data_IF_998765220615
#
_entry.id   IF_998765220615
#
_cell.length_a   1.000
_cell.length_b   1.000
_cell.length_c   1.000
_cell.angle_alpha   90.00
_cell.angle_beta   90.00
_cell.angle_gamma   90.00
#
_symmetry.space_group_name_H-M   'P 1'
#
loop_
_entity.id
_entity.type
_entity.pdbx_description
1 polymer ?
#
# COMPACT_ATOMS: atom_id res chain seq x y z
N UNK A 1 3.53 -16.51 -19.57
CA UNK A 1 4.89 -15.71 -19.48
C UNK A 1 5.66 -16.01 -20.50
N UNK A 2 7.17 -15.66 -20.30
CA UNK A 2 7.84 -16.18 -21.41
C UNK A 2 8.12 -17.07 -21.13
N UNK A 3 7.71 -18.44 -20.48
CA UNK A 3 8.13 -20.14 -20.87
C UNK A 3 6.64 -20.59 -21.94
N UNK A 4 5.53 -19.49 -21.82
CA UNK A 4 4.82 -20.04 -23.30
C UNK A 4 4.91 -18.83 -24.45
N UNK A 5 5.98 -18.53 -24.61
CA UNK A 5 6.81 -17.76 -25.78
C UNK A 5 5.84 -16.06 -25.54
N UNK A 6 5.42 -15.58 -24.21
CA UNK A 6 4.86 -14.32 -24.69
C UNK A 6 5.58 -13.36 -23.81
N UNK A 7 5.38 -12.16 -23.80
CA UNK A 7 6.32 -11.39 -23.59
C UNK A 7 6.27 -11.55 -21.47
N UNK A 8 7.59 -10.76 -20.86
CA UNK A 8 7.87 -10.45 -19.54
C UNK A 8 6.58 -9.99 -18.89
N UNK A 9 6.53 -10.29 -17.76
CA UNK A 9 6.00 -9.14 -16.73
C UNK A 9 6.09 -7.37 -17.15
N UNK A 10 7.72 -7.17 -16.81
CA UNK A 10 8.22 -5.83 -17.03
C UNK A 10 7.17 -5.48 -18.64
N UNK A 11 7.54 -6.32 -19.90
CA UNK A 11 6.91 -5.93 -21.01
C UNK A 11 5.50 -5.65 -21.46
N UNK A 12 5.00 -6.54 -20.62
CA UNK A 12 3.53 -6.25 -20.42
C UNK A 12 3.00 -5.02 -19.44
N UNK A 13 3.55 -4.66 -18.59
CA UNK A 13 3.25 -3.01 -17.87
C UNK A 13 3.33 -1.80 -18.81
N UNK A 14 4.77 -1.74 -19.35
CA UNK A 14 4.95 -1.07 -20.48
C UNK A 14 3.62 -0.91 -21.45
N UNK A 15 3.39 -2.39 -22.30
CA UNK A 15 2.68 -2.39 -22.95
C UNK A 15 1.04 -1.62 -22.80
N UNK A 16 0.74 -2.30 -21.44
CA UNK A 16 -0.39 -1.90 -20.59
C UNK A 16 -0.42 -0.23 -20.36
N UNK A 17 0.85 0.40 -20.07
CA UNK A 17 0.45 1.76 -20.08
C UNK A 17 0.46 2.73 -21.54
N UNK A 18 0.93 2.02 -22.64
CA UNK A 18 0.35 2.41 -23.52
C UNK A 18 -0.83 2.44 -24.11
N UNK A 19 -1.70 1.84 -23.14
CA UNK A 19 -3.05 2.08 -22.98
C UNK A 19 -3.77 3.42 -23.37
N UNK A 20 -4.91 4.38 -24.14
CA UNK A 20 -5.23 5.80 -23.75
C UNK A 20 -6.35 5.43 -22.91
N UNK A 21 -6.35 6.61 -22.46
CA UNK A 21 -7.52 6.84 -21.04
C UNK A 21 -6.73 6.36 -19.87
N UNK A 22 -6.04 5.16 -19.49
CA UNK A 22 -5.08 4.36 -18.68
C UNK A 22 -4.45 5.26 -17.64
N UNK A 23 -4.93 5.55 -15.93
CA UNK A 23 -4.10 6.88 -15.62
C UNK A 23 -3.20 6.13 -14.91
N UNK A 24 -3.64 4.94 -13.67
CA UNK A 24 -2.99 4.26 -13.04
C UNK A 24 -2.91 2.60 -13.46
N UNK A 25 -1.73 2.10 -13.10
CA UNK A 25 -1.29 0.84 -13.21
C UNK A 25 -0.79 0.64 -11.51
N UNK A 26 -1.85 -0.26 -10.79
CA UNK A 26 -1.05 -1.37 -9.75
C UNK A 26 -1.06 -2.80 -9.61
N UNK A 27 -0.05 -3.31 -9.29
CA UNK A 27 -0.32 -4.57 -9.31
C UNK A 27 0.00 -5.25 -7.39
N UNK A 28 -0.12 -6.17 -7.63
CA UNK A 28 -0.27 -7.07 -6.34
C UNK A 28 1.64 -7.94 -6.29
N UNK A 29 2.57 -8.41 -6.01
CA UNK A 29 3.28 -9.60 -6.19
C UNK A 29 2.82 -10.43 -4.61
N UNK A 30 2.70 -11.66 -5.06
CA UNK A 30 2.48 -12.38 -4.29
C UNK A 30 3.91 -13.24 -3.20
N UNK A 31 5.01 -13.43 -3.81
CA UNK A 31 6.16 -13.42 -3.85
C UNK A 31 7.12 -12.53 -3.98
N UNK A 32 8.18 -11.74 -2.96
CA UNK A 32 9.33 -11.77 -2.87
C UNK A 32 10.42 -11.93 -4.20
N UNK A 33 10.34 -13.13 -4.20
CA UNK A 33 11.44 -13.68 -5.43
C UNK A 33 10.93 -12.80 -6.97
N UNK A 34 10.07 -12.80 -7.09
CA UNK A 34 9.86 -11.79 -8.23
C UNK A 34 9.69 -10.59 -8.55
N UNK A 35 10.47 -10.01 -7.61
CA UNK A 35 10.87 -8.36 -7.87
C UNK A 35 12.69 -8.61 -8.40
N UNK A 36 12.73 -8.75 -9.64
CA UNK A 36 13.85 -8.79 -10.46
C UNK A 36 13.67 -7.62 -10.54
N UNK A 37 15.25 -7.29 -11.00
CA UNK A 37 15.77 -5.55 -11.27
C UNK A 37 15.23 -5.15 -12.37
N UNK A 38 14.93 -5.91 -13.61
CA UNK A 38 13.39 -5.03 -14.42
C UNK A 38 12.46 -4.98 -14.37
N UNK A 39 12.06 -5.35 -13.45
CA UNK A 39 10.65 -5.27 -12.51
C UNK A 39 11.29 -4.00 -11.58
N UNK A 40 12.00 -4.14 -11.50
CA UNK A 40 12.54 -2.99 -10.36
C UNK A 40 12.33 -1.53 -10.88
N UNK A 41 13.34 -1.60 -12.25
CA UNK A 41 13.32 -0.63 -13.31
C UNK A 41 12.18 0.11 -13.71
N UNK A 42 11.31 -1.34 -13.69
CA UNK A 42 10.13 -0.28 -14.19
C UNK A 42 9.41 0.52 -13.60
N UNK A 43 10.03 0.47 -12.29
CA UNK A 43 8.95 1.51 -11.03
C UNK A 43 9.77 2.98 -11.94
N UNK A 44 10.75 3.16 -12.29
CA UNK A 44 11.71 4.75 -12.28
C UNK A 44 11.35 5.13 -14.17
N UNK A 45 10.53 4.21 -14.95
CA UNK A 45 10.72 3.85 -16.09
C UNK A 45 8.97 4.42 -16.82
N UNK A 46 8.21 4.13 -16.01
CA UNK A 46 6.57 3.56 -16.72
C UNK A 46 5.95 4.65 -15.45
N UNK A 47 5.59 6.08 -16.39
CA UNK A 47 4.97 6.84 -15.17
C UNK A 47 3.52 6.41 -14.81
N UNK A 48 2.99 5.89 -15.26
CA UNK A 48 1.52 5.38 -14.89
C UNK A 48 1.67 4.15 -13.84
N UNK A 49 3.02 3.75 -13.62
CA UNK A 49 3.02 2.61 -12.91
C UNK A 49 3.30 3.38 -11.27
N UNK A 50 2.19 3.11 -10.48
CA UNK A 50 2.33 3.55 -9.32
C UNK A 50 3.19 3.14 -8.26
N UNK A 51 4.23 4.08 -7.25
CA UNK A 51 5.20 3.84 -6.72
C UNK A 51 4.52 3.74 -5.41
N UNK A 52 4.48 2.14 -5.60
CA UNK A 52 3.87 1.23 -4.28
C UNK A 52 4.31 -0.58 -4.86
N UNK A 53 4.26 -1.28 -4.25
CA UNK A 53 4.53 -2.73 -3.91
C UNK A 53 3.95 -3.45 -2.97
N UNK A 54 3.10 -4.36 -2.73
CA UNK A 54 2.69 -4.81 -1.72
C UNK A 54 3.95 -6.33 -1.65
N UNK A 55 4.98 -6.20 -0.77
CA UNK A 55 6.12 -7.10 -0.82
C UNK A 55 5.70 -8.75 0.25
N UNK A 56 5.29 -9.42 0.18
CA UNK A 56 5.04 -10.34 1.19
C UNK A 56 6.39 -10.69 1.72
N UNK A 57 6.63 -10.58 3.73
CA UNK A 57 8.08 -11.31 3.82
C UNK A 57 7.46 -12.53 4.78
N UNK A 58 6.39 -12.24 5.65
CA UNK A 58 6.04 -12.96 6.51
C UNK A 58 6.61 -12.94 7.53
N UNK A 59 8.10 -13.11 8.07
CA UNK A 59 8.97 -13.37 9.19
C UNK A 59 9.91 -12.29 9.15
N UNK A 60 10.60 -11.59 9.81
CA UNK A 60 12.18 -11.29 9.96
C UNK A 60 12.87 -12.59 9.90
N UNK A 61 12.83 -13.54 10.96
CA UNK A 61 14.02 -14.59 11.03
C UNK A 61 13.69 -15.60 10.22
N UNK A 62 15.24 -15.58 9.61
CA UNK A 62 15.46 -16.65 8.79
C UNK A 62 15.15 -18.02 9.16
N UNK A 63 15.31 -18.41 10.47
CA UNK A 63 14.60 -19.84 10.77
C UNK A 63 13.40 -19.87 10.70
N UNK A 64 12.33 -19.17 10.77
CA UNK A 64 11.38 -19.03 10.89
C UNK A 64 10.07 -18.90 9.31
N UNK A 65 11.22 -18.01 8.42
CA UNK A 65 10.81 -18.30 6.84
C UNK A 65 11.19 -19.62 6.51
N UNK A 66 12.25 -20.31 6.81
CA UNK A 66 12.63 -21.40 6.08
C UNK A 66 11.58 -22.78 6.14
N UNK A 67 11.04 -22.80 8.13
CA UNK A 67 9.61 -23.28 8.34
C UNK A 67 8.67 -23.19 7.81
N UNK A 68 8.35 -22.23 7.48
CA UNK A 68 7.21 -21.57 6.40
C UNK A 68 7.56 -21.85 5.05
N UNK A 69 8.63 -22.65 4.73
CA UNK A 69 9.14 -23.06 3.24
C UNK A 69 9.50 -22.09 2.29
N UNK A 70 9.99 -20.68 3.03
CA UNK A 70 10.00 -19.63 2.08
C UNK A 70 11.68 -20.17 1.46
N UNK A 71 12.08 -19.54 0.48
CA UNK A 71 13.06 -19.59 -0.54
C UNK A 71 13.82 -18.82 -0.36
N UNK A 72 13.99 -18.03 0.46
CA UNK A 72 14.45 -16.32 0.80
C UNK A 72 14.70 -15.93 1.92
N UNK A 73 16.27 -15.21 2.32
CA UNK A 73 16.56 -14.95 3.28
C UNK A 73 16.07 -13.49 3.73
N UNK A 74 15.75 -13.10 5.23
CA UNK A 74 16.20 -11.78 6.00
C UNK A 74 16.78 -10.52 4.84
N UNK A 75 18.19 -10.91 4.59
CA UNK A 75 19.11 -10.23 3.70
C UNK A 75 18.86 -10.16 2.52
N UNK A 76 18.40 -10.92 2.06
CA UNK A 76 18.10 -11.10 0.10
C UNK A 76 16.77 -10.16 0.21
N UNK A 77 15.94 -10.22 1.42
CA UNK A 77 14.70 -9.18 1.69
C UNK A 77 15.21 -7.71 1.38
N UNK A 78 15.70 -7.48 2.66
CA UNK A 78 15.79 -6.41 2.49
C UNK A 78 17.19 -5.53 1.65
N UNK A 79 18.11 -6.28 1.11
CA UNK A 79 18.44 -6.08 -0.48
C UNK A 79 17.66 -5.63 -1.91
N UNK A 80 16.80 -6.39 -1.90
CA UNK A 80 15.32 -5.89 -2.84
C UNK A 80 15.17 -4.75 -2.43
N UNK A 81 14.36 -4.44 -0.86
CA UNK A 81 13.83 -3.24 -0.28
C UNK A 81 14.67 -2.26 -0.43
N UNK A 82 16.46 -2.20 -0.43
CA UNK A 82 17.00 -0.80 -0.59
C UNK A 82 17.72 -0.56 -2.05
N UNK A 83 17.74 -1.78 -2.91
CA UNK A 83 17.47 -1.56 -4.52
C UNK A 83 16.39 -0.97 -4.95
N UNK A 84 15.12 -1.53 -4.38
CA UNK A 84 13.77 -1.03 -5.03
C UNK A 84 13.62 0.80 -4.30
N UNK A 85 14.46 0.87 -3.24
CA UNK A 85 14.21 2.17 -2.89
C UNK A 85 15.70 3.19 -3.97
N UNK A 86 16.51 2.42 -3.99
CA UNK A 86 17.62 3.26 -4.43
C UNK A 86 16.72 3.31 -5.97
N UNK A 87 16.32 2.73 -6.58
CA UNK A 87 15.68 2.59 -8.00
C UNK A 87 14.00 3.71 -8.05
N UNK A 88 13.65 3.83 -7.18
CA UNK A 88 12.53 4.40 -6.89
C UNK A 88 12.31 5.02 -5.49
N UNK A 89 12.75 6.60 -5.18
CA UNK A 89 12.90 6.64 -3.85
C UNK A 89 11.62 7.01 -2.58
N UNK A 90 10.52 7.04 -3.41
CA UNK A 90 9.16 7.30 -3.21
C UNK A 90 8.32 5.90 -3.09
N UNK A 91 8.68 5.14 -3.31
CA UNK A 91 7.53 3.62 -2.95
C UNK A 91 7.75 3.74 -2.12
N UNK A 92 6.25 3.19 -1.93
CA UNK A 92 5.77 2.80 -0.66
C UNK A 92 5.55 0.73 -0.59
N UNK A 93 6.10 0.42 0.38
CA UNK A 93 6.51 -1.01 0.48
C UNK A 93 5.29 -1.35 1.42
N UNK A 94 4.17 -2.01 1.36
CA UNK A 94 3.42 -3.06 2.11
C UNK A 94 3.95 -4.25 2.63
N UNK A 95 3.68 -4.99 3.30
CA UNK A 95 3.95 -6.17 3.70
C UNK A 95 2.69 -7.33 4.51
N UNK A 96 2.94 -8.20 4.75
CA UNK A 96 2.19 -9.20 5.39
C UNK A 96 2.99 -10.01 6.23
N UNK A 97 2.92 -9.99 7.37
CA UNK A 97 3.20 -10.32 8.27
C UNK A 97 2.66 -11.93 9.57
N UNK A 98 3.31 -12.75 10.25
CA UNK A 98 2.50 -13.61 10.90
C UNK A 98 3.47 -14.08 11.99
N UNK A 99 2.15 -13.68 13.28
CA UNK A 99 3.16 -14.03 14.59
C UNK A 99 2.82 -15.12 15.30
N UNK A 100 3.47 -15.80 16.09
CA UNK A 100 3.13 -16.80 17.09
C UNK A 100 3.01 -18.23 16.36
N UNK A 101 4.08 -18.30 15.03
CA UNK A 101 4.49 -19.33 14.02
C UNK A 101 4.89 -20.95 14.94
N UNK A 102 4.43 -21.77 14.09
CA UNK A 102 4.85 -22.91 15.40
C UNK A 102 6.38 -22.72 15.38
N UNK A 103 6.74 -22.72 16.91
CA UNK A 103 8.45 -22.88 17.45
C UNK A 103 9.12 -21.58 17.32
N UNK A 104 8.49 -20.04 17.11
CA UNK A 104 8.86 -19.01 16.95
C UNK A 104 9.14 -18.62 18.83
N UNK A 105 10.61 -18.15 18.46
CA UNK A 105 10.95 -18.04 19.90
C UNK A 105 11.26 -16.37 20.13
N UNK A 106 11.92 -16.16 21.07
CA UNK A 106 11.72 -14.28 21.34
C UNK A 106 12.75 -13.60 20.74
N UNK A 107 13.85 -14.58 20.49
CA UNK A 107 15.02 -13.71 19.38
C UNK A 107 14.14 -14.00 17.93
N UNK A 108 13.62 -15.19 17.34
CA UNK A 108 12.70 -14.73 16.46
C UNK A 108 11.88 -13.56 16.00
N UNK A 109 11.35 -13.18 17.02
CA UNK A 109 10.24 -11.97 17.64
C UNK A 109 11.24 -10.71 17.00
N UNK A 110 12.03 -10.69 17.98
CA UNK A 110 13.39 -9.87 17.84
C UNK A 110 13.68 -9.53 16.30
N UNK A 111 14.35 -10.37 15.90
CA UNK A 111 14.51 -10.34 14.38
C UNK A 111 13.34 -9.44 13.50
N UNK A 112 12.28 -10.10 13.63
CA UNK A 112 10.71 -9.27 12.97
C UNK A 112 10.65 -8.31 13.04
N UNK A 113 10.78 -7.77 14.63
CA UNK A 113 10.64 -6.35 15.12
C UNK A 113 11.80 -5.34 14.29
N UNK A 114 13.02 -6.05 14.26
CA UNK A 114 14.43 -5.44 13.43
C UNK A 114 14.05 -5.13 12.04
N UNK A 115 13.35 -6.21 11.02
CA UNK A 115 13.15 -6.04 10.08
C UNK A 115 12.38 -4.87 9.85
N UNK A 116 11.22 -4.60 10.74
CA UNK A 116 10.35 -3.55 10.47
C UNK A 116 11.03 -2.32 10.65
N UNK A 117 12.23 -2.24 11.73
CA UNK A 117 12.51 -1.28 11.89
C UNK A 117 13.37 -0.79 10.62
N UNK A 118 14.27 -1.85 10.20
CA UNK A 118 15.04 -1.34 8.53
C UNK A 118 14.36 -1.51 7.77
N UNK A 119 13.14 -1.99 7.79
CA UNK A 119 12.36 -1.83 6.26
C UNK A 119 11.34 -0.16 6.53
N UNK A 120 10.74 0.15 7.51
CA UNK A 120 9.90 0.97 7.66
C UNK A 120 8.45 0.93 6.90
N UNK A 121 7.86 -0.57 7.00
CA UNK A 121 7.05 -0.52 5.70
C UNK A 121 5.47 1.01 6.05
N UNK A 122 5.48 1.05 5.03
CA UNK A 122 3.41 1.81 4.56
C UNK A 122 2.80 1.59 5.24
N UNK A 123 2.72 -0.02 5.10
CA UNK A 123 1.92 -0.38 6.02
C UNK A 123 1.72 -2.18 6.51
N UNK A 124 1.24 -2.59 7.28
CA UNK A 124 1.58 -4.22 7.24
C UNK A 124 0.06 -4.64 7.86
N UNK A 125 0.05 -6.17 6.96
CA UNK A 125 -1.11 -6.54 7.82
C UNK A 125 -0.54 -7.87 8.54
N UNK A 126 -0.64 -7.71 9.43
CA UNK A 126 0.02 -8.72 10.75
C UNK A 126 -1.16 -9.53 11.15
N UNK A 127 -1.07 -10.95 11.19
CA UNK A 127 -1.70 -11.83 11.58
C UNK A 127 -1.07 -12.93 12.49
N UNK A 128 -1.92 -13.67 13.79
CA UNK A 128 -1.44 -14.35 14.85
C UNK A 128 -1.94 -15.56 14.06
N UNK A 129 -0.96 -16.52 14.06
CA UNK A 129 -0.63 -17.48 13.48
C UNK A 129 -2.03 -18.56 13.80
N UNK A 130 -3.00 -19.60 13.30
CA UNK A 130 -3.74 -20.37 13.55
C UNK A 130 -3.40 -21.52 12.18
N UNK A 131 -4.23 -22.65 12.68
CA UNK A 131 -4.05 -24.20 12.12
C UNK A 131 -4.97 -23.57 10.83
N UNK A 132 -4.49 -23.83 9.79
CA UNK A 132 -5.93 -24.07 8.57
C UNK A 132 -5.61 -25.98 8.22
N UNK A 133 -6.15 -26.29 8.49
CA UNK A 133 -5.79 -27.61 8.15
C UNK A 133 -5.55 -28.26 7.07
N UNK A 134 -5.71 -28.15 5.80
CA UNK A 134 -4.17 -28.69 4.66
C UNK A 134 -2.91 -28.18 4.99
N UNK A 135 -2.82 -26.98 5.76
CA UNK A 135 -1.86 -26.30 5.72
C UNK A 135 -0.86 -27.24 6.11
N UNK A 136 0.76 -27.51 6.09
CA UNK A 136 2.25 -28.49 6.39
C UNK A 136 1.99 -28.29 8.03
N UNK A 137 1.87 -26.50 7.87
CA UNK A 137 2.36 -25.98 9.63
C UNK A 137 1.40 -26.62 10.66
N UNK A 138 -0.06 -27.06 10.16
CA UNK A 138 -0.65 -27.22 11.43
C UNK A 138 -0.37 -28.64 11.93
N UNK A 139 0.71 -29.41 11.35
CA UNK A 139 1.35 -30.65 11.57
C UNK A 139 2.22 -30.22 12.73
N UNK A 140 2.95 -29.30 13.37
CA UNK A 140 4.00 -28.74 13.68
C UNK A 140 3.64 -29.03 15.26
N UNK A 141 4.34 -29.57 16.14
CA UNK A 141 4.50 -29.73 17.44
C UNK A 141 4.27 -28.56 18.31
N UNK A 142 5.25 -27.48 18.03
CA UNK A 142 5.63 -26.47 18.85
C UNK A 142 4.74 -25.09 18.60
N UNK A 143 3.30 -25.14 18.87
CA UNK A 143 2.68 -24.30 19.36
C UNK A 143 2.48 -23.20 20.35
N UNK A 144 2.53 -22.12 19.68
CA UNK A 144 2.71 -20.91 20.83
C UNK A 144 1.37 -21.00 21.65
N UNK A 145 1.71 -20.18 23.05
CA UNK A 145 0.06 -19.71 23.50
C UNK A 145 -0.33 -18.99 22.88
N UNK A 146 -1.75 -18.99 23.09
CA UNK A 146 -2.71 -17.83 22.32
C UNK A 146 -1.73 -16.17 22.95
N UNK A 147 -1.67 -16.05 24.18
CA UNK A 147 -1.60 -14.69 24.94
C UNK A 147 -0.14 -14.39 24.31
N UNK A 148 0.65 -15.38 23.99
CA UNK A 148 2.29 -14.41 23.74
C UNK A 148 1.82 -14.46 22.59
N UNK A 149 1.04 -15.06 21.19
CA UNK A 149 0.76 -14.45 20.09
C UNK A 149 0.01 -13.05 20.05
N UNK A 150 -0.98 -12.94 21.28
CA UNK A 150 -1.39 -11.50 20.57
C UNK A 150 -0.84 -10.69 21.44
N UNK A 151 0.18 -10.94 22.68
CA UNK A 151 1.36 -9.42 23.18
C UNK A 151 2.30 -9.43 21.81
N UNK A 152 2.70 -10.67 20.71
CA UNK A 152 3.53 -9.97 19.50
C UNK A 152 2.79 -9.29 18.97
N UNK A 153 1.59 -9.68 18.25
CA UNK A 153 0.74 -9.05 17.53
C UNK A 153 0.82 -7.49 17.62
N UNK A 154 0.11 -7.23 19.35
CA UNK A 154 -0.15 -6.05 19.51
C UNK A 154 1.59 -4.97 19.92
N UNK A 155 2.23 -5.75 19.98
CA UNK A 155 4.07 -5.22 20.18
C UNK A 155 4.41 -4.60 18.33
N UNK A 156 4.03 -6.01 17.99
CA UNK A 156 3.98 -5.77 16.23
C UNK A 156 3.45 -4.68 15.60
N UNK A 157 2.12 -4.34 15.72
CA UNK A 157 1.73 -2.84 15.15
C UNK A 157 1.51 -1.64 16.01
N UNK A 158 1.73 -1.93 16.89
CA UNK A 158 2.58 -0.63 17.90
C UNK A 158 3.77 -0.05 17.08
N UNK A 159 4.44 -0.84 17.16
CA UNK A 159 5.78 -0.25 16.28
C UNK A 159 5.39 0.01 14.41
N UNK A 160 4.90 -1.14 13.98
CA UNK A 160 4.23 -0.46 12.72
C UNK A 160 3.89 0.78 12.52
N UNK A 161 2.52 1.38 13.55
CA UNK A 161 1.99 2.34 13.69
C UNK A 161 2.88 3.96 14.02
N UNK A 162 4.21 3.68 14.68
CA UNK A 162 5.00 4.37 14.49
C UNK A 162 5.90 4.69 13.46
N UNK A 163 5.80 4.01 12.45
CA UNK A 163 6.16 4.35 10.86
C UNK A 163 5.21 4.80 10.23
N UNK A 164 4.21 3.76 9.84
CA UNK A 164 2.85 4.58 9.00
C UNK A 164 2.55 5.95 9.51
N UNK A 165 2.32 6.59 10.69
CA UNK A 165 2.57 8.10 11.45
C UNK A 165 3.58 8.69 9.79
N UNK A 166 4.84 8.26 10.58
CA UNK A 166 5.96 8.96 10.69
C UNK A 166 5.85 9.50 9.08
N UNK A 167 5.65 8.51 8.11
CA UNK A 167 5.49 8.30 6.73
C UNK A 167 4.17 8.90 6.23
N UNK A 168 3.00 9.33 7.00
CA UNK A 168 2.17 10.34 6.35
C UNK A 168 2.47 11.41 7.20
N UNK A 169 2.80 12.17 8.16
CA UNK A 169 3.20 12.96 8.92
C UNK A 169 4.27 13.75 8.00
N UNK A 170 5.18 13.28 6.96
CA UNK A 170 5.83 13.68 5.86
C UNK A 170 5.21 14.12 4.73
N UNK A 171 4.36 13.84 4.72
CA UNK A 171 3.41 14.45 3.02
C UNK A 171 2.38 15.66 3.88
N UNK A 172 2.84 15.99 5.27
CA UNK A 172 1.92 16.97 5.41
C UNK A 172 2.59 18.49 4.56
N UNK A 173 1.84 19.82 4.52
CA UNK A 173 1.92 20.66 3.80
C UNK A 173 2.15 20.02 1.76
N UNK A 174 2.68 19.20 1.87
CA UNK A 174 3.12 18.43 0.43
C UNK A 174 1.55 18.64 -0.53
N UNK A 175 1.71 18.49 -1.55
CA UNK A 175 0.41 18.38 -2.87
C UNK A 175 0.81 17.19 -3.44
N UNK A 176 -0.38 16.47 -3.22
CA UNK A 176 -0.95 15.20 -3.56
C UNK A 176 -1.55 14.68 -4.99
N UNK A 177 -1.48 14.14 -6.04
CA UNK A 177 -2.20 14.02 -6.83
C UNK A 177 -3.16 12.44 -6.49
N UNK A 178 -4.55 12.55 -6.56
CA UNK A 178 -5.50 11.66 -5.31
C UNK A 178 -6.30 11.24 -6.77
N UNK A 179 -6.18 10.27 -6.96
CA UNK A 179 -7.53 9.49 -7.69
C UNK A 179 -8.51 9.15 -6.79
N UNK A 180 -9.99 9.79 -7.12
CA UNK A 180 -11.08 9.78 -6.17
C UNK A 180 -12.06 8.63 -6.36
N UNK A 181 -12.50 8.38 -5.24
CA UNK A 181 -13.09 6.83 -4.95
C UNK A 181 -14.16 6.96 -5.05
N UNK A 182 -14.61 8.34 -4.43
CA UNK A 182 -15.87 8.69 -4.27
C UNK A 182 -16.36 9.27 -2.96
N UNK A 183 -17.53 9.75 -2.36
CA UNK A 183 -17.72 10.34 -1.62
C UNK A 183 -17.52 8.90 -0.38
N UNK A 184 -17.03 10.18 1.15
CA UNK A 184 -16.79 9.26 2.19
C UNK A 184 -17.70 8.25 2.93
N UNK A 185 -17.61 6.98 3.22
CA UNK A 185 -18.57 6.46 4.23
C UNK A 185 -19.02 6.85 5.19
N UNK A 186 -17.96 7.85 5.97
CA UNK A 186 -18.42 8.60 7.44
C UNK A 186 -19.50 9.61 7.32
N UNK A 187 -19.55 10.13 6.42
CA UNK A 187 -21.04 10.94 5.79
C UNK A 187 -22.09 10.04 5.25
N UNK A 188 -22.01 9.02 4.82
CA UNK A 188 -23.62 8.07 4.70
C UNK A 188 -24.16 7.49 6.03
N UNK A 189 -23.22 7.33 7.40
CA UNK A 189 -23.36 7.24 8.58
C UNK A 189 -23.89 7.81 9.82
N UNK A 190 -24.57 9.29 9.22
CA UNK A 190 -25.39 9.72 10.05
C UNK A 190 -24.20 10.84 10.82
N UNK A 191 -24.25 11.73 10.48
CA UNK A 191 -23.63 12.75 11.46
C UNK A 191 -24.19 14.26 10.76
N UNK A 192 -25.31 14.93 11.27
CA UNK A 192 -25.49 16.47 11.37
C UNK A 192 -25.97 17.19 10.27
N UNK A 193 -27.35 18.19 10.02
CA UNK A 193 -27.78 18.83 9.20
C UNK A 193 -26.87 20.14 9.16
N UNK A 194 -25.61 19.99 9.15
CA UNK A 194 -24.67 21.32 9.50
C UNK A 194 -23.07 20.92 9.17
N UNK A 195 -22.98 20.36 8.04
CA UNK A 195 -21.99 20.18 7.30
C UNK A 195 -21.77 20.74 5.53
N UNK A 196 -21.53 21.94 5.29
CA UNK A 196 -21.66 22.74 3.77
C UNK A 196 -21.01 21.44 2.77
N UNK A 197 -20.16 20.82 3.15
CA UNK A 197 -18.58 20.11 2.51
C UNK A 197 -19.04 18.84 1.99
N UNK A 198 -19.20 18.43 1.27
CA UNK A 198 -19.35 16.75 0.58
C UNK A 198 -18.02 16.32 1.13
N UNK A 199 -17.46 15.12 1.99
CA UNK A 199 -16.39 14.61 2.30
C UNK A 199 -16.01 13.59 1.56
N UNK A 200 -15.02 13.90 0.43
CA UNK A 200 -14.78 12.49 -0.35
C UNK A 200 -13.19 11.85 0.24
N UNK A 201 -13.40 10.54 -0.36
CA UNK A 201 -12.20 9.93 0.05
C UNK A 201 -11.57 9.46 -1.61
N UNK A 202 -10.26 9.02 -1.84
CA UNK A 202 -9.59 9.10 -2.87
C UNK A 202 -8.34 8.09 -2.51
N UNK A 203 -7.19 7.85 -3.22
CA UNK A 203 -5.76 7.12 -2.89
C UNK A 203 -4.76 7.94 -3.92
N UNK A 204 -3.58 8.18 -2.40
CA UNK A 204 -2.23 8.44 -3.34
C UNK A 204 -1.57 7.75 -4.39
N UNK A 205 -0.85 8.07 -5.30
CA UNK A 205 0.24 6.76 -6.19
C UNK A 205 0.38 5.66 -5.10
N UNK A 206 1.09 6.35 -3.95
CA UNK A 206 2.04 5.16 -3.14
C UNK A 206 0.31 4.19 -2.00
N UNK A 207 -0.77 4.51 -2.66
CA UNK A 207 -1.91 3.45 -2.15
C UNK A 207 -2.55 4.10 -0.64
N UNK A 208 -1.98 5.38 -0.41
CA UNK A 208 -2.47 5.93 1.23
C UNK A 208 -3.35 6.88 0.82
N UNK A 209 -4.86 6.49 1.56
CA UNK A 209 -6.47 7.25 1.73
C UNK A 209 -5.85 8.43 2.09
N UNK A 210 -6.45 9.36 1.12
CA UNK A 210 -6.96 10.78 1.57
C UNK A 210 -8.67 11.27 1.25
N UNK A 211 -8.74 11.74 2.42
CA UNK A 211 -9.95 12.61 2.37
C UNK A 211 -9.77 13.76 2.72
N UNK A 212 -10.78 14.40 1.97
CA UNK A 212 -10.94 15.97 1.60
C UNK A 212 -12.33 16.29 1.14
N UNK A 213 -12.32 17.81 1.57
CA UNK A 213 -13.76 18.30 1.52
C UNK A 213 -13.97 19.03 -0.02
N UNK A 214 -15.06 18.84 -0.74
CA UNK A 214 -15.20 19.37 -1.97
C UNK A 214 -16.32 20.62 -1.62
N UNK A 215 -15.97 22.04 -1.33
CA UNK A 215 -17.13 23.00 -1.08
C UNK A 215 -16.32 23.96 -2.64
N UNK A 216 -18.45 24.12 -2.58
CA UNK A 216 -19.15 25.24 -3.53
C UNK A 216 -20.11 24.30 -4.65
N UNK A 217 -20.76 24.87 -5.49
CA UNK A 217 -21.76 24.52 -6.56
C UNK A 217 -21.03 23.78 -7.80
N UNK A 218 -19.82 24.04 -7.54
CA UNK A 218 -18.77 23.15 -8.53
C UNK A 218 -18.33 21.58 -8.05
N UNK A 219 -19.18 21.30 -7.18
CA UNK A 219 -18.64 20.05 -6.33
C UNK A 219 -18.79 18.63 -7.69
N UNK A 220 -19.94 18.76 -9.14
CA UNK A 220 -19.97 18.03 -9.94
C UNK A 220 -18.38 18.21 -10.46
N UNK A 221 -18.10 19.39 -10.74
CA UNK A 221 -16.65 19.43 -11.73
C UNK A 221 -15.34 19.23 -11.06
N UNK A 222 -15.60 19.28 -9.91
CA UNK A 222 -14.34 19.09 -9.65
C UNK A 222 -13.59 17.84 -8.93
N UNK A 223 -14.37 17.56 -8.73
CA UNK A 223 -14.64 15.24 -8.17
C UNK A 223 -15.44 14.74 -8.57
N UNK A 224 -14.88 13.69 -9.68
CA UNK A 224 -16.14 12.26 -10.12
C UNK A 224 -15.07 11.30 -9.80
N UNK A 225 -16.01 10.58 -9.34
CA UNK A 225 -15.13 8.88 -9.08
C UNK A 225 -14.28 8.62 -10.58
N UNK A 226 -13.19 8.53 -10.31
CA UNK A 226 -12.20 7.96 -10.91
C UNK A 226 -11.30 9.12 -11.81
N UNK A 227 -11.65 10.56 -11.50
CA UNK A 227 -10.51 11.59 -11.38
C UNK A 227 -9.52 12.22 -10.89
N UNK A 228 -8.54 12.86 -11.33
CA UNK A 228 -7.09 12.37 -10.55
C UNK A 228 -7.67 14.35 -9.96
N UNK A 229 -7.59 14.45 -8.77
CA UNK A 229 -7.60 15.83 -8.12
C UNK A 229 -6.29 15.82 -7.33
N UNK A 230 -5.69 17.20 -7.15
CA UNK A 230 -4.55 17.71 -6.95
C UNK A 230 -5.09 18.58 -5.26
N UNK A 231 -4.61 17.48 -4.25
CA UNK A 231 -5.48 17.76 -2.61
C UNK A 231 -3.61 18.15 -2.03
N UNK A 232 -3.77 19.66 -1.30
CA UNK A 232 -2.72 19.63 -0.21
C UNK A 232 -2.95 18.98 0.75
N UNK A 233 -1.98 18.13 1.26
CA UNK A 233 -2.35 17.46 2.84
C UNK A 233 -2.16 18.27 3.44
N UNK A 234 -3.31 18.44 5.04
CA UNK A 234 -3.05 19.49 5.79
C UNK A 234 -2.88 18.63 6.98
N UNK A 235 -3.01 17.22 6.95
CA UNK A 235 -3.54 16.63 8.43
C UNK A 235 -3.05 15.17 8.00
N UNK A 236 -1.98 14.74 8.86
CA UNK A 236 -1.72 12.91 9.10
C UNK A 236 -2.78 12.69 9.96
N UNK A 237 -3.95 11.86 9.84
CA UNK A 237 -3.94 10.52 10.63
C UNK A 237 -3.34 9.36 10.72
N UNK A 238 -3.28 7.78 12.27
CA UNK A 238 -2.88 7.08 11.80
C UNK A 238 -2.65 6.40 10.81
N UNK A 239 -4.01 6.16 9.83
CA UNK A 239 -4.29 5.21 8.85
C UNK A 239 -4.75 6.26 7.65
N UNK A 240 -4.93 7.31 7.18
CA UNK A 240 -5.07 8.10 6.59
C UNK A 240 -4.48 9.52 6.41
N UNK A 241 -4.48 10.25 5.35
CA UNK A 241 -4.28 11.71 5.43
C UNK A 241 -5.84 12.47 5.06
N UNK A 242 -5.84 13.65 5.59
CA UNK A 242 -6.91 14.80 5.25
C UNK A 242 -6.35 16.00 4.45
N UNK A 243 -6.86 16.62 3.63
CA UNK A 243 -6.35 17.52 3.19
C UNK A 243 -7.71 18.90 2.10
N UNK A 244 -7.38 19.44 1.13
CA UNK A 244 -7.95 20.53 0.87
C UNK A 244 -7.61 20.31 -0.43
N UNK A 245 -8.38 20.15 -1.60
CA UNK A 245 -8.33 20.52 -3.10
C UNK A 245 -7.54 21.99 -3.23
N UNK A 246 -6.47 21.77 -4.32
CA UNK A 246 -6.07 23.25 -4.47
C UNK A 246 -7.05 23.82 -5.64
N UNK A 247 -7.78 24.96 -5.26
CA UNK A 247 -8.28 25.93 -6.19
C UNK A 247 -7.39 26.02 -7.52
N UNK A 248 -8.08 25.36 -9.06
CA UNK A 248 -7.20 25.33 -10.19
C UNK A 248 -7.29 26.75 -10.23
N UNK A 249 -6.18 27.18 -10.25
CA UNK A 249 -5.66 28.47 -11.09
C UNK A 249 -5.08 28.19 -12.11
N UNK A 250 -6.52 28.60 -13.43
CA UNK A 250 -5.92 28.07 -14.87
C UNK A 250 -4.64 27.26 -15.40
N UNK A 251 -4.98 25.91 -15.00
CA UNK A 251 -3.92 24.90 -15.61
C UNK A 251 -4.98 24.19 -16.98
N UNK A 252 -4.79 24.84 -18.37
CA UNK A 252 -5.46 24.40 -19.52
C UNK A 252 -5.13 22.58 -19.83
N UNK A 253 -6.04 21.72 -19.99
CA UNK A 253 -5.96 20.63 -20.05
C UNK A 253 -6.80 19.70 -19.50
N UNK A 254 -8.28 20.28 -20.04
CA UNK A 254 -9.20 19.12 -19.85
C UNK A 254 -9.65 18.05 -20.94
N UNK A 255 -9.17 17.06 -21.76
CA UNK A 255 -9.80 15.80 -22.23
C UNK A 255 -11.44 16.14 -22.21
N UNK A 256 -11.78 16.89 -23.56
CA UNK A 256 -13.25 16.79 -23.76
C UNK A 256 -14.22 15.51 -24.03
N UNK A 257 -14.64 14.54 -23.34
CA UNK A 257 -15.68 13.70 -23.79
C UNK A 257 -16.71 13.16 -22.14
N UNK A 258 -17.76 12.60 -22.49
CA UNK A 258 -19.02 13.24 -23.36
C UNK A 258 -19.76 12.56 -22.47
N UNK A 259 -21.36 13.27 -23.09
CA UNK A 259 -22.63 13.58 -22.44
C UNK A 259 -22.86 12.15 -21.82
N UNK A 260 -23.35 12.91 -20.29
CA UNK A 260 -24.11 11.59 -19.73
C UNK A 260 -25.60 11.61 -20.19
N UNK A 261 -26.07 10.47 -20.78
CA UNK A 261 -27.47 10.54 -20.92
C UNK A 261 -27.26 9.38 -19.66
N UNK A 262 -28.52 9.72 -18.74
CA UNK A 262 -29.11 9.17 -17.63
C UNK A 262 -30.50 8.36 -18.34
N UNK A 263 -30.26 7.19 -17.92
CA UNK A 263 -32.18 6.48 -17.74
C UNK A 263 -31.66 5.68 -16.57
#
# INVERSE_FOLDING_TARGET
GTKEGLCSFPELLARVSEVDGLLRIRFTTSHPKDLTRNLMKSFARIEKLCPHIHLPVQSGSNRILERMNRKYTREHYLDNVFELRDTCPEIAITSDMIVGFPGETDADFEDTLDLVRNVEFDGLFAFMYSDRPPAPAARLSEKIPAHLKRERLHALLQLQETFTYKKNAALVGSVQEILAEGVSKRQTAGSSAERPAVQWTGRTPGNKIVNFHVSGSSACETASAGALVRVRIEKALAHSLWGAPENAGSAAGGLKGDACHAA
#
